data_IF_905250330217
#
_entry.id   IF_905250330217
#
_cell.length_a   1.000
_cell.length_b   1.000
_cell.length_c   1.000
_cell.angle_alpha   90.00
_cell.angle_beta   90.00
_cell.angle_gamma   90.00
#
_symmetry.space_group_name_H-M   'P 1'
#
loop_
_entity.id
_entity.type
_entity.pdbx_description
1 polymer ?
#
# COMPACT_ATOMS: atom_id res chain seq x y z
N UNK A 1 -19.11 -33.42 -83.59
CA UNK A 1 -18.44 -34.78 -83.10
C UNK A 1 -17.16 -34.03 -82.28
N UNK A 2 -17.58 -33.89 -80.87
CA UNK A 2 -16.97 -34.97 -79.62
C UNK A 2 -15.88 -35.29 -79.55
N UNK A 3 -14.92 -35.73 -78.45
CA UNK A 3 -15.06 -35.29 -76.95
C UNK A 3 -13.59 -35.59 -76.43
N UNK A 4 -13.45 -34.58 -75.49
CA UNK A 4 -13.08 -35.05 -74.11
C UNK A 4 -11.60 -35.42 -73.42
N UNK A 5 -10.72 -34.70 -72.78
CA UNK A 5 -9.52 -35.74 -71.36
C UNK A 5 -8.30 -36.43 -72.19
N UNK A 6 -7.54 -36.04 -71.13
CA UNK A 6 -6.96 -35.60 -69.84
C UNK A 6 -5.43 -35.52 -69.45
N UNK A 7 -5.05 -34.72 -68.56
CA UNK A 7 -3.59 -34.83 -67.68
C UNK A 7 -2.19 -35.39 -68.59
N UNK A 8 -1.28 -34.47 -68.03
CA UNK A 8 -0.51 -34.29 -67.06
C UNK A 8 0.78 -33.61 -66.83
N UNK A 9 0.87 -32.90 -65.46
CA UNK A 9 1.97 -32.26 -64.66
C UNK A 9 3.81 -32.96 -64.97
N UNK A 10 4.38 -31.98 -64.59
CA UNK A 10 4.30 -30.89 -63.90
C UNK A 10 5.92 -29.91 -63.84
N UNK A 11 5.90 -29.11 -63.85
CA UNK A 11 7.14 -28.05 -63.36
C UNK A 11 7.03 -27.00 -62.12
N UNK A 12 7.71 -26.98 -61.46
CA UNK A 12 8.19 -25.79 -60.39
C UNK A 12 7.38 -25.72 -58.99
N UNK A 13 8.10 -25.87 -57.83
CA UNK A 13 8.25 -24.98 -57.15
C UNK A 13 8.86 -25.17 -55.55
N UNK A 14 10.15 -24.19 -55.71
CA UNK A 14 11.09 -24.00 -54.77
C UNK A 14 10.31 -22.87 -53.78
N UNK A 15 9.84 -23.18 -52.58
CA UNK A 15 9.42 -22.40 -51.38
C UNK A 15 8.72 -22.18 -50.29
N UNK A 16 8.98 -22.88 -49.66
CA UNK A 16 7.75 -23.22 -48.28
C UNK A 16 8.61 -23.48 -47.12
N UNK A 17 9.85 -23.35 -46.37
CA UNK A 17 10.58 -24.22 -45.27
C UNK A 17 11.52 -22.80 -44.59
N UNK A 18 10.84 -21.80 -44.57
CA UNK A 18 11.70 -20.46 -44.12
C UNK A 18 10.36 -20.04 -43.66
N UNK A 19 9.39 -19.86 -43.65
CA UNK A 19 7.62 -19.31 -42.79
C UNK A 19 7.68 -19.46 -41.88
N UNK A 20 7.95 -21.20 -41.39
CA UNK A 20 7.59 -22.11 -40.46
C UNK A 20 8.28 -21.29 -39.32
N UNK A 21 9.81 -20.78 -39.13
CA UNK A 21 10.72 -20.89 -38.04
C UNK A 21 10.10 -19.36 -37.28
N UNK A 22 9.98 -18.17 -38.44
CA UNK A 22 9.33 -16.76 -37.77
C UNK A 22 7.96 -16.66 -37.26
N UNK A 23 7.72 -18.01 -37.32
CA UNK A 23 6.19 -18.07 -36.52
C UNK A 23 6.32 -18.71 -35.14
N UNK A 24 7.29 -19.13 -35.19
CA UNK A 24 7.64 -20.18 -33.33
C UNK A 24 8.54 -18.87 -32.47
N UNK A 25 9.54 -18.01 -32.63
CA UNK A 25 9.72 -16.78 -32.15
C UNK A 25 8.89 -15.96 -31.96
N UNK A 26 7.43 -15.71 -32.14
CA UNK A 26 7.00 -14.72 -31.90
C UNK A 26 6.10 -14.66 -30.63
N UNK A 27 6.04 -16.31 -30.53
CA UNK A 27 5.43 -16.47 -29.08
C UNK A 27 5.88 -16.86 -28.05
N UNK A 28 7.23 -16.73 -27.99
CA UNK A 28 8.29 -16.43 -26.73
C UNK A 28 8.04 -14.85 -25.78
N UNK A 29 7.34 -14.04 -26.46
CA UNK A 29 7.58 -12.54 -25.98
C UNK A 29 6.53 -12.38 -24.83
N UNK A 30 5.76 -13.49 -24.54
CA UNK A 30 4.45 -13.06 -23.41
C UNK A 30 4.84 -13.71 -22.45
N UNK A 31 5.86 -14.45 -22.45
CA UNK A 31 6.37 -15.77 -21.28
C UNK A 31 7.73 -14.59 -21.00
N UNK A 32 8.22 -13.89 -21.33
CA UNK A 32 9.24 -13.13 -20.62
C UNK A 32 8.79 -11.72 -19.75
N UNK A 33 7.24 -11.57 -20.22
CA UNK A 33 6.49 -10.57 -19.09
C UNK A 33 6.07 -11.10 -17.99
N UNK A 34 6.41 -12.50 -17.85
CA UNK A 34 5.82 -12.43 -16.48
C UNK A 34 7.25 -12.85 -15.87
N UNK A 35 8.23 -12.88 -16.05
CA UNK A 35 9.75 -13.38 -15.25
C UNK A 35 9.53 -11.53 -14.25
N UNK A 36 9.58 -10.67 -15.00
CA UNK A 36 9.86 -9.38 -15.08
C UNK A 36 8.79 -8.19 -14.32
N UNK A 37 8.15 -7.77 -13.31
CA UNK A 37 7.34 -6.89 -13.84
C UNK A 37 7.94 -5.66 -13.63
N UNK A 38 7.17 -4.78 -14.59
CA UNK A 38 8.14 -3.70 -15.35
C UNK A 38 7.85 -2.85 -14.44
N UNK A 39 8.90 -2.38 -13.59
CA UNK A 39 9.46 -1.56 -12.71
C UNK A 39 8.46 0.08 -12.88
N UNK A 40 7.50 -0.31 -11.88
CA UNK A 40 7.03 0.75 -11.61
C UNK A 40 7.18 2.46 -11.64
N UNK A 41 7.84 3.37 -12.94
CA UNK A 41 7.85 4.67 -13.06
C UNK A 41 7.90 5.71 -12.19
N UNK A 42 6.51 5.31 -11.51
CA UNK A 42 5.89 6.29 -10.42
C UNK A 42 6.44 5.97 -9.10
N UNK A 43 6.54 4.40 -8.62
CA UNK A 43 6.78 3.88 -7.27
C UNK A 43 8.55 4.33 -6.89
N UNK A 44 9.64 4.36 -8.12
CA UNK A 44 10.58 4.99 -8.35
C UNK A 44 10.58 6.32 -8.09
N UNK A 45 9.92 7.34 -8.63
CA UNK A 45 9.71 8.58 -8.43
C UNK A 45 10.14 8.95 -7.40
N UNK A 46 8.92 8.38 -6.50
CA UNK A 46 9.46 8.49 -4.85
C UNK A 46 10.38 8.54 -3.87
N UNK A 47 11.41 7.49 -4.43
CA UNK A 47 12.21 7.29 -4.14
C UNK A 47 12.41 6.63 -2.66
N UNK A 48 11.67 5.81 -2.58
CA UNK A 48 11.78 5.38 -1.01
C UNK A 48 12.68 3.92 -0.74
N UNK A 49 12.63 3.67 0.29
CA UNK A 49 13.39 2.68 0.51
C UNK A 49 12.55 1.69 0.98
N UNK A 50 13.35 0.42 0.30
CA UNK A 50 12.87 -1.09 -0.50
C UNK A 50 11.41 -1.57 0.31
N UNK A 51 11.95 -1.29 1.92
CA UNK A 51 10.98 -2.10 2.85
C UNK A 51 9.77 -1.08 3.26
N UNK A 52 9.20 -0.28 2.77
CA UNK A 52 8.28 0.65 2.20
C UNK A 52 7.11 -0.02 1.86
N UNK A 53 7.34 -0.47 0.75
CA UNK A 53 7.09 -1.03 -0.47
C UNK A 53 6.95 -2.49 -0.43
N UNK A 54 7.63 -3.22 0.73
CA UNK A 54 7.19 -4.74 0.41
C UNK A 54 5.51 -4.90 1.49
N UNK A 55 4.95 -5.46 1.03
CA UNK A 55 3.57 -5.85 1.38
C UNK A 55 3.44 -7.05 2.38
N UNK A 56 3.22 -6.58 3.91
CA UNK A 56 2.80 -7.65 4.46
C UNK A 56 1.45 -7.86 4.56
N UNK A 57 0.71 -8.86 3.80
CA UNK A 57 -0.31 -9.25 3.76
C UNK A 57 -0.17 -10.78 4.63
N UNK A 58 0.06 -10.23 5.79
CA UNK A 58 -0.13 -11.52 7.01
C UNK A 58 -1.77 -10.92 7.74
N UNK A 59 -2.74 -11.45 7.06
CA UNK A 59 -3.65 -11.85 8.28
C UNK A 59 -3.25 -12.40 9.03
N UNK A 60 -3.11 -12.22 10.61
CA UNK A 60 -3.83 -13.13 11.71
C UNK A 60 -4.96 -13.23 11.74
N UNK A 61 -4.88 -14.90 11.32
CA UNK A 61 -5.98 -15.86 11.87
C UNK A 61 -6.65 -15.13 13.43
N UNK A 62 -7.83 -15.16 13.55
CA UNK A 62 -8.68 -15.23 14.80
C UNK A 62 -7.65 -16.42 15.82
N UNK A 63 -7.28 -16.15 16.74
CA UNK A 63 -6.56 -17.22 18.07
C UNK A 63 -7.54 -17.01 18.84
N UNK A 64 -8.42 -18.23 19.10
CA UNK A 64 -9.36 -18.05 19.99
C UNK A 64 -9.34 -18.06 21.22
N UNK A 65 -8.63 -16.74 22.12
CA UNK A 65 -8.38 -16.33 23.11
C UNK A 65 -8.52 -15.35 23.62
N UNK A 66 -8.89 -14.66 24.36
CA UNK A 66 -9.71 -13.48 25.38
C UNK A 66 -7.90 -13.39 25.71
N UNK A 67 -7.56 -11.95 25.77
CA UNK A 67 -8.00 -10.60 25.93
C UNK A 67 -6.96 -9.59 25.27
N UNK A 68 -7.34 -8.61 24.57
CA UNK A 68 -6.79 -7.57 23.65
C UNK A 68 -6.14 -7.67 22.93
N UNK A 69 -7.16 -7.17 21.55
CA UNK A 69 -6.35 -6.92 19.99
C UNK A 69 -4.61 -6.57 20.06
N UNK A 70 -3.74 -6.53 19.72
CA UNK A 70 -2.49 -5.72 19.38
C UNK A 70 -3.25 -4.74 18.70
N UNK A 71 -2.86 -3.34 19.13
CA UNK A 71 -3.08 -2.73 17.58
C UNK A 71 -2.85 -2.38 16.34
N UNK A 72 -1.90 -3.15 16.20
CA UNK A 72 -1.10 -3.06 15.34
C UNK A 72 -1.51 -4.56 14.54
N UNK A 73 -2.76 -5.37 14.74
CA UNK A 73 -3.23 -6.61 14.40
C UNK A 73 -4.83 -6.36 13.44
N UNK A 74 -5.05 -5.03 13.31
CA UNK A 74 -6.48 -4.69 13.23
C UNK A 74 -7.28 -4.74 12.03
N UNK A 75 -6.04 -3.86 10.82
CA UNK A 75 -6.18 -3.86 9.79
C UNK A 75 -4.89 -4.07 8.81
N UNK A 76 -4.98 -4.93 7.70
CA UNK A 76 -3.89 -5.20 6.90
C UNK A 76 -2.79 -3.48 6.59
N UNK A 77 -1.85 -3.78 6.49
CA UNK A 77 -1.23 -2.11 5.94
C UNK A 77 -0.85 -1.53 4.88
N UNK A 78 -1.66 -2.41 4.16
CA UNK A 78 -1.81 -2.17 2.73
C UNK A 78 -3.36 -1.52 2.79
N UNK A 79 -4.32 -2.09 3.16
CA UNK A 79 -5.77 -1.57 3.48
C UNK A 79 -5.35 0.29 4.20
N UNK A 80 -4.90 -0.04 4.71
CA UNK A 80 -3.99 2.05 5.45
C UNK A 80 -3.51 2.64 4.41
N UNK A 81 -2.67 2.31 4.03
CA UNK A 81 -2.01 3.31 3.33
C UNK A 81 -1.18 2.18 2.04
N UNK A 82 -1.60 2.64 0.65
CA UNK A 82 -0.93 2.18 -0.62
C UNK A 82 -1.14 2.66 -1.79
N UNK A 83 -0.23 1.94 -2.92
CA UNK A 83 0.23 3.48 -3.79
C UNK A 83 -0.87 2.37 -5.30
N UNK A 84 -1.90 3.11 -6.12
CA UNK A 84 -2.31 2.18 -6.73
C UNK A 84 -2.39 3.36 -8.27
N UNK A 85 -2.51 3.11 -9.07
CA UNK A 85 -2.53 4.19 -10.46
C UNK A 85 -2.17 5.20 -10.18
N UNK A 86 -0.76 5.31 -9.95
CA UNK A 86 0.13 6.89 -9.83
C UNK A 86 -1.05 7.68 -8.79
N UNK A 87 -1.52 7.32 -7.80
CA UNK A 87 -2.26 7.87 -6.78
C UNK A 87 -1.68 7.13 -5.59
N UNK A 88 -1.88 7.71 -4.09
CA UNK A 88 -1.79 7.35 -2.80
C UNK A 88 -3.11 6.98 -2.54
N UNK A 89 -3.04 5.71 -2.26
CA UNK A 89 -4.68 5.18 -1.51
C UNK A 89 -4.08 5.70 0.20
N UNK A 90 -5.49 6.01 0.75
CA UNK A 90 -5.46 6.44 2.64
C UNK A 90 -7.11 5.94 2.83
N UNK A 91 -6.62 5.40 4.33
CA UNK A 91 -8.06 4.93 4.50
C UNK A 91 -7.90 5.88 5.75
N UNK A 92 -9.29 7.04 5.68
CA UNK A 92 -9.97 7.97 6.51
C UNK A 92 -11.18 7.21 7.22
N UNK A 93 -11.13 7.61 8.86
CA UNK A 93 -12.43 6.62 9.43
C UNK A 93 -13.86 7.80 9.55
N UNK A 94 -13.31 9.15 8.91
CA UNK A 94 -14.55 10.12 8.42
C UNK A 94 -14.40 11.17 7.69
N UNK A 95 -15.17 12.18 7.24
CA UNK A 95 -14.51 13.21 6.24
C UNK A 95 -14.12 14.10 7.16
N UNK A 96 -13.83 14.26 8.72
CA UNK A 96 -13.34 15.08 8.71
C UNK A 96 -11.92 14.67 9.17
N UNK A 97 -11.37 13.62 9.37
CA UNK A 97 -9.89 13.15 9.53
C UNK A 97 -9.25 12.97 7.61
N UNK A 98 -10.38 12.57 6.89
CA UNK A 98 -10.05 12.44 5.90
C UNK A 98 -9.41 13.95 4.97
N UNK A 99 -10.11 15.10 5.86
CA UNK A 99 -9.71 16.37 5.03
C UNK A 99 -8.09 16.97 5.87
N UNK A 100 -8.37 16.90 7.06
CA UNK A 100 -6.70 16.73 8.08
C UNK A 100 -6.33 16.31 7.66
N UNK A 101 -5.86 14.82 7.20
CA UNK A 101 -4.96 13.68 6.50
C UNK A 101 -4.52 14.64 5.48
N UNK A 102 -5.82 15.16 4.21
CA UNK A 102 -5.17 15.23 2.94
C UNK A 102 -3.85 17.15 3.27
N UNK A 103 -4.72 18.18 4.27
CA UNK A 103 -3.85 18.89 5.21
C UNK A 103 -2.51 18.62 5.05
N UNK A 104 -2.72 17.61 5.92
CA UNK A 104 -1.07 16.99 6.50
C UNK A 104 -0.03 16.57 5.54
N UNK A 105 -0.91 16.22 4.76
CA UNK A 105 0.03 15.07 3.83
C UNK A 105 0.47 15.76 2.61
N UNK A 106 -0.18 16.86 2.16
CA UNK A 106 0.19 17.68 0.78
C UNK A 106 0.25 16.84 0.14
N UNK A 107 0.55 17.34 -1.35
CA UNK A 107 0.65 17.01 -2.81
C UNK A 107 1.76 15.81 -2.68
N UNK A 108 1.71 14.55 -3.24
CA UNK A 108 2.51 13.25 -3.54
C UNK A 108 3.77 14.04 -4.15
N UNK A 109 4.24 14.68 -5.23
CA UNK A 109 4.96 15.60 -5.76
C UNK A 109 5.83 16.63 -4.05
N UNK A 110 5.40 16.62 -3.16
CA UNK A 110 6.08 16.95 -1.64
C UNK A 110 5.85 18.33 -2.15
N UNK A 111 5.04 19.47 -2.78
CA UNK A 111 4.39 20.57 -2.82
C UNK A 111 3.37 20.78 -1.90
N UNK A 112 2.94 21.59 -1.18
CA UNK A 112 2.07 22.07 -0.43
C UNK A 112 0.81 22.06 -1.08
N UNK A 113 -0.26 21.47 -0.34
CA UNK A 113 -1.68 21.84 -0.89
C UNK A 113 -2.23 23.23 -0.81
N UNK A 114 -2.70 23.59 -2.37
CA UNK A 114 -3.16 24.89 -2.46
C UNK A 114 -4.73 24.79 -2.38
N UNK A 115 -5.37 23.75 -2.69
CA UNK A 115 -6.96 23.77 -2.17
C UNK A 115 -7.22 22.30 -2.54
N UNK A 116 -8.49 21.99 -2.93
CA UNK A 116 -9.13 20.94 -2.89
C UNK A 116 -10.13 21.20 -4.22
N UNK A 117 -10.56 20.84 -5.18
CA UNK A 117 -11.06 20.87 -6.50
C UNK A 117 -12.24 19.84 -6.47
N UNK A 118 -11.98 18.37 -6.62
CA UNK A 118 -13.65 18.28 -6.50
C UNK A 118 -13.37 16.55 -5.70
N UNK A 119 -14.45 15.84 -5.40
CA UNK A 119 -14.43 14.49 -4.83
C UNK A 119 -15.67 13.93 -5.69
N UNK A 120 -15.17 12.64 -5.73
CA UNK A 120 -15.72 11.58 -6.88
C UNK A 120 -15.83 10.07 -5.89
N UNK A 121 -16.92 9.57 -5.42
CA UNK A 121 -16.98 7.93 -5.16
C UNK A 121 -17.10 7.43 -6.24
N UNK A 122 -16.68 6.46 -5.89
CA UNK A 122 -16.68 5.04 -6.90
C UNK A 122 -17.79 4.30 -6.73
N UNK A 123 -17.51 3.09 -7.96
CA UNK A 123 -18.18 1.77 -7.66
C UNK A 123 -18.13 0.72 -6.60
N UNK A 124 -16.74 1.22 -5.63
CA UNK A 124 -16.20 0.34 -4.73
C UNK A 124 -16.77 1.12 -3.25
N UNK A 125 -17.35 2.51 -3.29
CA UNK A 125 -17.61 2.92 -2.34
C UNK A 125 -16.50 3.72 -1.88
N UNK A 126 -15.40 4.34 -2.59
CA UNK A 126 -14.26 5.24 -2.80
C UNK A 126 -14.51 6.49 -2.38
N UNK A 127 -14.08 6.95 -2.10
CA UNK A 127 -14.40 8.74 -2.16
C UNK A 127 -12.80 8.96 -2.69
N UNK A 128 -12.49 9.53 -3.84
CA UNK A 128 -12.06 10.04 -4.37
C UNK A 128 -11.52 11.45 -4.70
N UNK A 129 -10.54 12.45 -3.90
CA UNK A 129 -10.23 13.67 -3.89
C UNK A 129 -9.03 13.99 -4.75
N UNK A 130 -9.26 15.47 -5.15
CA UNK A 130 -8.43 15.57 -6.39
C UNK A 130 -8.14 17.19 -5.37
N UNK A 131 -6.47 17.08 -5.16
CA UNK A 131 -5.82 18.42 -4.84
C UNK A 131 -5.49 19.15 -5.84
N UNK A 132 -5.24 20.60 -5.85
CA UNK A 132 -4.17 21.02 -6.00
C UNK A 132 -3.34 21.26 -5.38
N UNK A 133 -2.38 21.49 -6.09
CA UNK A 133 -0.83 21.71 -5.39
C UNK A 133 -0.47 22.93 -5.87
N UNK A 134 0.37 23.51 -4.74
CA UNK A 134 1.09 25.23 -5.41
C UNK A 134 2.00 25.20 -6.92
N UNK A 135 2.53 24.06 -7.39
CA UNK A 135 3.15 24.27 -8.27
C UNK A 135 1.87 24.07 -9.84
N UNK A 136 0.54 23.99 -9.03
CA UNK A 136 -0.39 24.30 -10.15
C UNK A 136 -0.78 22.96 -10.55
N UNK A 137 0.21 21.69 -10.28
CA UNK A 137 -0.20 21.07 -10.94
C UNK A 137 -1.44 20.12 -9.99
N UNK A 138 -2.16 18.81 -10.74
CA UNK A 138 -3.06 18.08 -9.79
C UNK A 138 -2.64 16.68 -8.77
N UNK A 139 -3.20 16.55 -7.99
CA UNK A 139 -2.63 15.27 -7.23
C UNK A 139 -4.23 14.52 -6.44
N UNK A 140 -3.90 13.19 -7.42
CA UNK A 140 -5.54 12.58 -6.28
C UNK A 140 -5.02 11.73 -5.27
N UNK A 141 -5.50 12.01 -4.62
CA UNK A 141 -5.79 10.88 -3.05
C UNK A 141 -7.31 10.34 -3.24
N UNK A 142 -7.09 8.73 -3.13
CA UNK A 142 -8.35 8.22 -2.95
C UNK A 142 -8.31 7.35 -1.43
N UNK A 143 -9.12 8.23 -1.01
CA UNK A 143 -9.75 7.81 0.43
C UNK A 143 -11.02 7.05 0.53
N UNK A 144 -10.13 5.37 1.64
CA UNK A 144 -11.69 4.61 1.68
C UNK A 144 -12.03 5.02 3.19
N UNK A 145 -13.57 5.23 3.34
CA UNK A 145 -14.12 5.12 4.53
C UNK A 145 -14.66 4.13 5.34
N UNK A 146 -13.96 4.07 6.83
CA UNK A 146 -14.02 2.66 7.40
C UNK A 146 -15.67 2.54 7.62
N UNK A 147 -16.29 3.44 7.71
CA UNK A 147 -18.01 3.70 8.71
C UNK A 147 -18.17 4.55 8.13
N UNK A 148 -18.92 4.89 6.58
CA UNK A 148 -19.65 5.68 6.60
C UNK A 148 -20.97 6.21 7.11
N UNK A 149 -21.50 7.29 7.75
CA UNK A 149 -22.36 7.95 8.09
C UNK A 149 -22.44 7.64 9.47
N UNK A 150 -21.11 7.13 10.63
CA UNK A 150 -21.26 7.04 11.63
C UNK A 150 -20.63 8.01 12.09
N UNK A 151 -22.00 8.79 12.56
CA UNK A 151 -22.05 10.05 13.52
C UNK A 151 -21.32 10.02 14.75
N UNK A 152 -21.36 8.90 15.93
CA UNK A 152 -20.64 8.98 17.03
C UNK A 152 -18.78 8.85 16.78
N UNK A 153 -18.46 8.23 15.89
CA UNK A 153 -17.29 8.18 15.32
C UNK A 153 -16.53 9.10 14.83
N UNK A 154 -17.55 10.01 13.93
CA UNK A 154 -17.53 11.30 13.75
C UNK A 154 -17.02 12.14 15.19
N UNK A 155 -17.73 12.63 16.01
CA UNK A 155 -17.77 12.74 17.31
C UNK A 155 -16.51 12.37 18.17
N UNK A 156 -16.73 10.79 17.99
CA UNK A 156 -14.90 11.02 18.55
C UNK A 156 -13.79 10.44 18.05
N UNK A 157 -13.71 10.98 16.54
CA UNK A 157 -12.41 11.48 16.18
C UNK A 157 -12.07 12.88 16.93
N UNK A 158 -13.12 13.82 16.81
CA UNK A 158 -13.22 15.41 17.13
C UNK A 158 -12.63 15.46 18.90
N UNK A 159 -13.50 14.23 19.57
CA UNK A 159 -13.27 14.54 20.88
C UNK A 159 -11.90 14.06 21.73
N UNK A 160 -11.87 13.18 21.08
CA UNK A 160 -10.86 11.84 21.80
C UNK A 160 -9.58 11.79 21.00
N UNK A 161 -9.49 12.31 19.35
CA UNK A 161 -8.41 11.16 18.55
C UNK A 161 -7.31 12.57 18.96
N UNK A 162 -7.99 14.03 18.55
CA UNK A 162 -6.60 14.99 18.88
C UNK A 162 -6.20 15.51 19.70
N UNK A 163 -7.17 15.41 21.12
CA UNK A 163 -6.80 15.93 22.28
C UNK A 163 -5.61 14.47 22.78
N UNK A 164 -5.97 13.20 22.33
CA UNK A 164 -4.78 12.26 22.32
C UNK A 164 -3.74 11.99 22.05
N UNK A 165 -3.98 12.44 21.11
CA UNK A 165 -2.93 13.15 19.86
C UNK A 165 -1.88 14.22 20.76
N UNK A 166 -2.29 15.20 20.40
CA UNK A 166 -2.00 16.47 21.58
C UNK A 166 -0.86 16.11 23.08
N UNK A 167 -1.66 15.10 23.85
CA UNK A 167 -0.90 14.72 24.63
C UNK A 167 -0.06 13.86 24.67
N UNK A 168 -0.30 12.96 23.65
CA UNK A 168 1.04 11.72 23.30
C UNK A 168 1.99 12.52 22.74
N UNK A 169 1.85 13.59 21.99
CA UNK A 169 3.08 14.25 21.82
C UNK A 169 4.27 15.35 22.94
N UNK A 170 2.79 15.90 23.98
CA UNK A 170 3.41 16.36 25.02
C UNK A 170 4.22 15.60 25.60
N UNK A 171 3.90 13.76 25.94
CA UNK A 171 4.30 13.18 26.82
C UNK A 171 5.90 12.20 26.34
N UNK A 172 5.54 12.29 25.10
CA UNK A 172 6.57 11.18 23.79
C UNK A 172 8.18 11.55 24.53
N UNK A 173 8.79 12.82 25.13
CA UNK A 173 9.68 12.40 26.06
C UNK A 173 9.94 12.43 27.56
N UNK A 174 8.78 12.71 28.12
CA UNK A 174 8.87 12.66 29.66
C UNK A 174 7.96 11.58 30.38
N UNK A 175 7.19 10.76 29.72
CA UNK A 175 6.57 9.81 29.98
C UNK A 175 6.04 9.01 28.84
N UNK A 176 7.18 8.13 28.16
CA UNK A 176 7.38 7.16 26.62
C UNK A 176 5.89 6.42 26.70
N UNK A 177 5.40 5.95 28.14
CA UNK A 177 5.03 4.39 27.72
C UNK A 177 3.61 5.21 27.68
N UNK A 178 3.36 6.55 28.45
CA UNK A 178 1.64 6.59 28.32
C UNK A 178 2.05 8.15 26.74
N UNK A 179 2.58 8.01 25.90
CA UNK A 179 2.48 8.32 24.65
C UNK A 179 2.46 7.26 24.04
N UNK A 180 2.96 6.32 24.30
CA UNK A 180 2.64 4.65 23.32
C UNK A 180 1.09 4.45 23.02
N UNK A 181 0.59 4.70 24.58
CA UNK A 181 -0.74 4.06 24.73
C UNK A 181 -1.62 5.04 23.96
N UNK A 182 -1.25 6.30 24.02
CA UNK A 182 -2.13 7.95 23.59
C UNK A 182 -2.21 7.55 22.05
N UNK A 183 -1.01 7.46 21.59
CA UNK A 183 -0.76 7.42 20.43
C UNK A 183 -1.31 5.77 19.83
N UNK A 184 -1.33 4.81 20.29
CA UNK A 184 -2.11 3.46 19.87
C UNK A 184 -3.40 3.83 19.84
N UNK A 185 -5.04 4.52 21.05
CA UNK A 185 -5.49 4.89 20.92
C UNK A 185 -6.31 6.19 19.54
N UNK A 186 -4.87 6.83 19.44
CA UNK A 186 -5.19 7.52 17.92
C UNK A 186 -5.14 6.44 16.65
N UNK A 187 -4.36 6.04 16.88
CA UNK A 187 -4.41 5.40 14.97
C UNK A 187 -5.22 4.42 15.56
N UNK A 188 -5.95 3.44 16.74
CA UNK A 188 -7.32 2.91 16.66
C UNK A 188 -8.36 3.53 15.87
N UNK A 189 -8.72 4.81 16.20
CA UNK A 189 -9.91 5.75 15.62
C UNK A 189 -9.46 6.25 14.37
N UNK A 190 -7.90 6.65 13.71
CA UNK A 190 -7.54 7.31 12.43
C UNK A 190 -6.26 5.67 12.24
N UNK A 191 -6.48 4.96 11.80
CA UNK A 191 -5.31 4.08 11.10
C UNK A 191 -4.17 4.86 10.02
N UNK A 192 -4.33 6.05 9.32
CA UNK A 192 -3.67 6.51 8.57
C UNK A 192 -2.95 7.77 9.39
N UNK A 193 -3.60 8.06 10.31
CA UNK A 193 -2.77 9.43 11.02
C UNK A 193 -1.11 9.42 11.03
N UNK A 194 -0.19 10.31 10.57
CA UNK A 194 1.10 10.12 9.76
C UNK A 194 1.80 10.59 11.41
N UNK A 195 1.05 11.65 12.10
CA UNK A 195 2.19 12.15 12.97
C UNK A 195 2.51 10.50 14.62
N UNK A 196 0.92 10.43 14.23
CA UNK A 196 0.85 9.14 15.66
C UNK A 196 1.87 7.95 15.59
N UNK A 197 1.61 7.68 13.73
CA UNK A 197 2.52 6.39 13.26
C UNK A 197 3.91 6.58 13.31
N UNK A 198 4.07 8.30 13.23
CA UNK A 198 5.75 8.64 13.22
C UNK A 198 6.23 8.59 14.47
N UNK A 199 5.67 8.72 15.06
CA UNK A 199 6.10 8.70 17.06
C UNK A 199 5.69 7.16 17.24
N UNK A 200 4.90 6.55 17.06
CA UNK A 200 4.76 5.17 16.98
C UNK A 200 6.01 4.65 16.96
N UNK A 201 6.42 4.80 15.41
CA UNK A 201 7.49 4.12 15.38
C UNK A 201 8.98 4.70 15.89
N UNK A 202 9.05 6.17 16.08
CA UNK A 202 10.06 6.56 17.19
C UNK A 202 10.22 5.81 18.87
N UNK A 203 9.23 5.68 18.99
CA UNK A 203 9.05 4.99 20.66
C UNK A 203 9.34 3.79 20.62
N UNK A 204 8.82 2.94 19.57
CA UNK A 204 9.37 1.47 19.72
C UNK A 204 10.28 0.97 18.87
N UNK A 205 11.15 2.13 18.18
CA UNK A 205 12.39 2.00 18.27
C UNK A 205 13.43 2.15 19.06
N UNK A 206 13.07 3.10 20.43
CA UNK A 206 13.77 3.15 21.36
C UNK A 206 13.70 2.33 22.16
N UNK A 207 12.23 1.69 22.17
CA UNK A 207 12.27 0.35 23.36
C UNK A 207 12.82 -1.03 22.88
N UNK A 208 13.15 -0.84 21.79
CA UNK A 208 13.62 -1.71 20.72
C UNK A 208 12.45 -3.17 19.87
N UNK A 209 11.55 -2.55 20.12
CA UNK A 209 10.48 -3.33 19.21
C UNK A 209 10.70 -3.16 17.83
N UNK A 210 11.70 -3.88 17.40
CA UNK A 210 11.44 -3.33 15.78
C UNK A 210 10.59 -3.80 15.17
N UNK A 211 9.98 -4.77 15.02
CA UNK A 211 8.63 -5.19 13.89
C UNK A 211 7.69 -3.94 14.00
N UNK A 212 7.28 -3.21 15.55
CA UNK A 212 6.42 -2.65 15.20
C UNK A 212 6.64 -1.12 14.94
N UNK A 213 8.06 -1.11 14.81
CA UNK A 213 8.48 -0.15 14.87
C UNK A 213 8.61 0.53 13.19
N UNK A 214 8.71 -0.75 12.37
CA UNK A 214 9.18 -0.79 10.72
C UNK A 214 7.41 -0.60 10.08
N UNK A 215 6.88 -1.29 11.29
CA UNK A 215 5.25 -1.36 10.63
C UNK A 215 4.80 -0.03 10.52
N UNK A 216 4.89 0.57 11.69
CA UNK A 216 4.46 2.12 11.97
C UNK A 216 5.32 3.30 11.15
N UNK A 217 6.79 3.15 10.61
CA UNK A 217 7.54 3.48 9.92
C UNK A 217 6.89 3.74 8.46
N UNK A 218 6.84 2.51 8.11
CA UNK A 218 5.89 2.32 6.53
C UNK A 218 4.94 2.30 6.33
N UNK A 219 4.02 2.25 7.42
CA UNK A 219 2.12 3.58 7.26
C UNK A 219 2.76 4.73 6.95
N UNK A 220 3.93 5.37 8.27
CA UNK A 220 4.06 6.70 7.51
C UNK A 220 4.38 7.67 6.63
N UNK A 221 5.38 6.32 5.86
CA UNK A 221 6.00 6.67 4.91
C UNK A 221 5.49 6.27 3.41
N UNK A 222 4.30 5.64 3.48
CA UNK A 222 2.94 5.36 2.32
C UNK A 222 2.23 6.46 2.51
N UNK A 223 1.88 6.96 3.48
CA UNK A 223 0.94 8.48 3.89
C UNK A 223 1.71 9.68 3.25
N UNK A 224 3.46 9.80 3.91
CA UNK A 224 4.17 10.79 3.60
C UNK A 224 5.39 10.41 2.39
N UNK A 225 5.18 9.73 1.39
CA UNK A 225 5.98 9.50 1.05
C UNK A 225 7.76 10.11 0.31
N UNK A 226 7.44 11.54 0.51
CA UNK A 226 8.50 12.75 0.41
C UNK A 226 8.89 13.34 1.60
N UNK A 227 8.55 12.59 2.53
CA UNK A 227 8.85 13.08 4.32
C UNK A 227 10.34 13.20 4.45
N UNK A 228 10.77 14.29 4.69
CA UNK A 228 12.35 14.86 4.34
C UNK A 228 13.29 13.64 5.50
N UNK A 229 12.65 13.46 6.26
CA UNK A 229 13.26 12.66 7.29
C UNK A 229 13.38 11.47 6.93
N UNK A 230 12.64 10.49 5.86
CA UNK A 230 12.96 9.00 5.06
C UNK A 230 13.91 8.69 5.30
N UNK A 231 15.32 9.12 4.95
CA UNK A 231 16.81 8.43 4.99
C UNK A 231 17.33 8.43 6.39
N UNK A 232 16.51 9.01 7.09
CA UNK A 232 17.29 9.34 8.52
C UNK A 232 16.61 8.09 9.22
N UNK A 233 15.48 7.84 9.38
CA UNK A 233 14.43 6.83 9.67
C UNK A 233 15.36 5.24 8.82
N UNK A 234 15.34 5.40 7.55
CA UNK A 234 15.81 4.34 7.06
C UNK A 234 17.70 3.81 7.22
N UNK A 235 18.51 4.73 7.75
CA UNK A 235 19.46 4.89 8.50
C UNK A 235 18.99 4.08 10.10
N UNK A 236 18.61 4.30 10.89
CA UNK A 236 18.31 4.95 12.05
C UNK A 236 17.70 2.87 12.55
N UNK A 237 16.90 2.71 10.97
CA UNK A 237 16.52 0.88 11.22
C UNK A 237 17.17 -0.04 10.53
N UNK A 238 17.79 0.54 9.76
CA UNK A 238 19.00 -0.05 9.20
C UNK A 238 19.74 -0.68 10.29
N UNK A 239 20.34 0.50 11.23
CA UNK A 239 21.37 0.16 12.34
C UNK A 239 20.83 -0.66 13.44
N UNK A 240 19.70 -0.50 14.04
CA UNK A 240 19.22 -1.23 15.70
C UNK A 240 18.24 -2.05 14.99
N UNK A 241 17.92 -2.14 13.67
CA UNK A 241 16.73 -3.35 13.15
C UNK A 241 17.58 -4.26 11.65
N UNK A 242 18.45 -4.08 11.04
CA UNK A 242 18.92 -4.25 9.93
C UNK A 242 18.47 -6.01 9.60
N UNK A 243 18.15 -6.64 10.36
CA UNK A 243 17.93 -8.23 10.13
C UNK A 243 16.29 -8.29 10.11
N UNK A 244 15.29 -7.62 10.56
CA UNK A 244 13.97 -6.77 10.09
C UNK A 244 13.82 -6.24 9.08
N UNK A 245 14.94 -5.80 8.34
CA UNK A 245 14.32 -4.89 7.10
C UNK A 245 14.75 -6.09 5.66
N UNK A 246 15.75 -6.97 5.81
CA UNK A 246 15.52 -8.01 5.15
C UNK A 246 13.49 -8.52 4.49
N UNK A 247 13.57 -8.90 3.54
CA UNK A 247 12.38 -9.41 2.94
C UNK A 247 12.29 -10.51 3.71
N UNK A 248 11.06 -11.16 4.09
CA UNK A 248 10.77 -12.33 4.63
C UNK A 248 11.02 -13.33 3.80
N UNK A 249 11.10 -14.82 3.79
CA UNK A 249 11.32 -15.55 2.72
C UNK A 249 10.09 -15.90 2.34
N UNK A 250 9.62 -16.07 0.97
CA UNK A 250 8.59 -16.55 0.52
C UNK A 250 8.64 -17.59 0.98
N UNK A 251 7.24 -17.93 2.01
CA UNK A 251 6.74 -19.31 2.30
C UNK A 251 5.98 -19.91 1.15
N UNK A 252 6.44 -21.02 0.51
CA UNK A 252 5.51 -21.64 -0.34
C UNK A 252 3.86 -21.63 0.32
N UNK A 253 3.36 -21.07 -0.30
CA UNK A 253 1.48 -21.46 0.38
C UNK A 253 1.87 -22.60 -0.17
N UNK A 254 1.94 -24.00 1.30
CA UNK A 254 1.38 -24.99 1.39
C UNK A 254 -0.06 -25.34 1.09
N UNK A 255 -0.28 -25.95 -0.43
CA UNK A 255 -1.42 -26.12 -1.17
C UNK A 255 -2.28 -27.17 -0.06
N UNK A 256 -2.96 -26.90 0.96
CA UNK A 256 -3.51 -27.56 2.10
C UNK A 256 -4.44 -28.58 0.75
N UNK A 257 -4.05 -30.11 1.17
CA UNK A 257 -4.76 -30.68 0.57
C UNK A 257 -5.82 -30.54 0.41
N UNK A 258 -6.87 -30.56 -0.95
CA UNK A 258 -7.85 -30.97 -1.38
C UNK A 258 -8.71 -31.81 -0.81
N UNK A 259 -10.15 -31.58 0.32
CA UNK A 259 -10.24 -32.46 1.18
C UNK A 259 -11.42 -32.99 0.36
N UNK A 260 -10.43 -34.44 0.18
CA UNK A 260 -11.37 -35.28 -0.27
C UNK A 260 -12.52 -35.89 -0.73
N UNK A 261 -13.49 -35.16 -1.38
CA UNK A 261 -14.72 -35.63 -1.14
C UNK A 261 -15.55 -36.62 -0.68
N UNK A 262 -14.53 -37.42 -1.02
CA UNK A 262 -14.71 -39.08 -0.39
C UNK A 262 -14.21 -39.42 0.97
N UNK A 263 -13.66 -38.53 1.63
CA UNK A 263 -13.63 -39.19 3.27
C UNK A 263 -15.32 -38.92 3.85
N UNK A 264 -15.82 -39.66 4.08
CA UNK A 264 -17.01 -39.61 4.81
C UNK A 264 -16.50 -40.82 5.51
#
# INVERSE_FOLDING_TARGET
MANQKVFSRAFFSFSNRFILCVLLFLSGCSIYRRIFPKENVFLKSLNLPEWVLESNIKLRVLSGLQDLPNPEDSLPEDEIASFENKARRILATSPQAMKDLFEATGCIDGSRLAGIRANRITEREEDVWYGICQNGKEDAIIFRLFQMGNTDLYRKYEKETVPAWEEARKLATNNPDKAVRLANQVIEMEPAHPAARKLLGQLYLKGGYCKGSIRNYRIYLRVMPLAGDKWKIHEQLSQKCGEFLKPEPKREEVELPDADPDSL
#
